data_IF_031235263422
#
_entry.id   IF_031235263422
#
_cell.length_a   1.000
_cell.length_b   1.000
_cell.length_c   1.000
_cell.angle_alpha   90.00
_cell.angle_beta   90.00
_cell.angle_gamma   90.00
#
_symmetry.space_group_name_H-M   'P 1'
#
loop_
_entity.id
_entity.type
_entity.pdbx_description
1 polymer ?
#
# COMPACT_ATOMS: atom_id res chain seq x y z
N UNK A 1 9.16 -0.10 19.52
CA UNK A 1 9.63 -0.40 18.18
C UNK A 1 11.17 -1.40 18.14
N UNK A 2 11.74 -0.39 19.14
CA UNK A 2 13.78 -0.95 19.41
C UNK A 2 12.95 -2.55 19.87
N UNK A 3 12.32 -2.70 20.64
CA UNK A 3 12.32 -4.00 21.49
C UNK A 3 11.50 -4.99 20.46
N UNK A 4 10.94 -4.97 19.49
CA UNK A 4 10.18 -5.84 18.67
C UNK A 4 11.15 -6.42 17.42
N UNK A 5 11.87 -4.82 17.31
CA UNK A 5 13.40 -5.51 15.86
C UNK A 5 14.29 -6.16 16.98
N UNK A 6 14.79 -6.27 17.77
CA UNK A 6 15.49 -7.14 18.55
C UNK A 6 15.16 -8.28 18.93
N UNK A 7 13.72 -9.05 19.13
CA UNK A 7 13.66 -10.03 19.38
C UNK A 7 13.30 -10.64 17.79
N UNK A 8 12.79 -9.76 16.90
CA UNK A 8 13.00 -10.45 15.36
C UNK A 8 14.51 -11.10 15.13
N UNK A 9 15.17 -9.82 15.55
CA UNK A 9 16.73 -10.55 15.20
C UNK A 9 17.24 -11.84 15.91
N UNK A 10 16.72 -11.84 17.59
CA UNK A 10 17.01 -12.75 18.15
C UNK A 10 16.73 -13.85 17.61
N UNK A 11 15.56 -13.92 16.76
CA UNK A 11 14.71 -15.34 16.52
C UNK A 11 15.60 -15.71 14.96
N UNK A 12 16.06 -14.88 14.73
CA UNK A 12 17.22 -15.52 13.45
C UNK A 12 15.95 -14.69 12.03
N UNK A 13 15.02 -13.76 12.27
CA UNK A 13 14.59 -12.75 11.32
C UNK A 13 15.56 -11.35 10.88
N UNK A 14 15.69 -11.84 9.23
CA UNK A 14 16.62 -10.65 8.67
C UNK A 14 15.51 -9.42 8.19
N UNK A 15 14.50 -9.81 7.77
CA UNK A 15 13.69 -9.36 7.43
C UNK A 15 12.36 -8.50 7.84
N UNK A 16 11.12 -7.90 8.04
CA UNK A 16 10.12 -7.71 8.24
C UNK A 16 8.58 -6.61 7.25
N UNK A 17 8.08 -6.72 7.55
CA UNK A 17 7.02 -5.49 7.11
C UNK A 17 6.59 -4.55 8.03
N UNK A 18 6.04 -3.78 7.97
CA UNK A 18 5.40 -2.73 8.78
C UNK A 18 3.94 -2.89 8.68
N UNK A 19 3.16 -2.80 9.48
CA UNK A 19 1.79 -2.62 9.85
C UNK A 19 1.13 -1.51 10.85
N UNK A 20 1.18 -0.06 9.99
CA UNK A 20 0.93 1.09 11.21
C UNK A 20 -0.34 1.60 9.98
N UNK A 21 -1.60 2.43 11.27
CA UNK A 21 -2.37 3.28 11.14
C UNK A 21 -1.85 4.58 10.71
N UNK A 22 -2.48 5.47 9.84
CA UNK A 22 -2.16 6.64 9.12
C UNK A 22 -1.55 7.46 10.17
N UNK A 23 -2.53 7.55 11.33
CA UNK A 23 -2.31 8.47 12.84
C UNK A 23 -0.68 8.07 13.36
N UNK A 24 0.00 7.12 13.01
CA UNK A 24 1.19 6.92 13.62
C UNK A 24 1.96 7.40 12.61
N UNK A 25 1.86 7.66 10.92
CA UNK A 25 3.08 8.33 10.33
C UNK A 25 3.56 9.71 10.42
N UNK A 26 4.36 9.58 11.88
CA UNK A 26 4.93 11.06 11.95
C UNK A 26 6.30 10.64 11.52
N UNK A 27 7.18 11.74 11.76
CA UNK A 27 8.74 11.97 10.99
C UNK A 27 9.33 11.56 12.63
N UNK A 28 9.36 10.89 13.84
CA UNK A 28 9.80 10.59 14.81
C UNK A 28 9.83 9.28 14.81
N UNK A 29 8.25 8.69 14.69
CA UNK A 29 8.32 7.13 14.33
C UNK A 29 8.91 6.50 12.88
N UNK A 30 8.92 7.68 12.27
CA UNK A 30 9.90 7.44 11.14
C UNK A 30 11.57 7.06 11.47
N UNK A 31 12.01 7.99 11.82
CA UNK A 31 13.10 7.91 12.47
C UNK A 31 13.19 6.90 13.32
N UNK A 32 12.76 6.58 14.84
CA UNK A 32 13.31 5.07 15.39
C UNK A 32 13.00 3.96 14.39
N UNK A 33 12.08 3.91 13.19
CA UNK A 33 12.19 2.51 12.56
C UNK A 33 13.44 2.64 11.69
N UNK A 34 13.66 3.50 11.69
CA UNK A 34 15.34 3.37 10.63
C UNK A 34 16.42 3.35 11.51
N UNK A 35 16.36 4.14 12.94
CA UNK A 35 17.44 3.51 14.16
C UNK A 35 17.13 2.15 14.13
N UNK A 36 16.05 1.50 14.45
CA UNK A 36 15.39 0.20 14.81
C UNK A 36 16.04 -0.73 14.21
N UNK A 37 15.83 -0.53 12.74
CA UNK A 37 15.98 -1.21 11.33
C UNK A 37 17.62 -1.52 11.51
N UNK A 38 18.90 -0.10 11.42
CA UNK A 38 20.46 -0.34 11.87
C UNK A 38 20.61 -1.18 12.54
N UNK A 39 20.37 -0.73 13.74
CA UNK A 39 20.62 -1.49 15.06
C UNK A 39 20.55 -3.07 15.13
N UNK A 40 19.46 -3.10 14.61
CA UNK A 40 19.17 -4.69 14.86
C UNK A 40 19.54 -5.45 13.27
N UNK A 41 20.21 -4.51 12.63
CA UNK A 41 20.13 -5.71 11.04
C UNK A 41 18.33 -5.78 10.42
N UNK A 42 17.41 -5.49 10.69
CA UNK A 42 16.36 -6.27 10.39
C UNK A 42 15.45 -5.17 9.21
N UNK A 43 15.58 -5.39 7.75
CA UNK A 43 15.30 -5.03 6.66
C UNK A 43 13.72 -4.83 6.86
N UNK A 44 13.02 -3.68 6.80
CA UNK A 44 11.55 -3.54 6.49
C UNK A 44 11.62 -3.32 4.85
N UNK A 45 10.88 -4.55 4.39
CA UNK A 45 10.54 -4.40 2.84
C UNK A 45 10.03 -3.41 2.86
N UNK A 46 8.48 -3.71 3.33
CA UNK A 46 7.31 -2.74 2.73
C UNK A 46 6.88 -1.88 4.36
N UNK A 47 5.88 -0.93 4.20
CA UNK A 47 5.18 -0.51 4.71
C UNK A 47 3.33 -0.69 4.95
N UNK A 48 2.75 -1.35 5.12
CA UNK A 48 1.72 -1.83 5.01
C UNK A 48 0.72 -1.09 5.63
N UNK A 49 -0.57 -0.71 4.74
CA UNK A 49 -1.95 0.03 5.21
C UNK A 49 -3.25 -0.25 4.21
N UNK A 50 -4.18 0.63 4.99
CA UNK A 50 -5.18 0.60 3.81
C UNK A 50 -6.03 1.90 4.98
N UNK A 51 -5.48 2.94 4.02
CA UNK A 51 -6.10 4.30 4.44
C UNK A 51 -7.31 4.78 4.56
N UNK A 52 -8.08 5.15 5.78
CA UNK A 52 -9.28 5.50 5.81
C UNK A 52 -9.91 4.32 6.74
N UNK A 53 -10.87 5.39 7.37
CA UNK A 53 -11.07 4.62 9.20
C UNK A 53 -12.45 3.61 9.06
N UNK A 54 -13.30 3.70 7.63
CA UNK A 54 -14.27 3.28 7.46
C UNK A 54 -14.60 2.25 6.62
N UNK A 55 -13.13 1.13 6.37
CA UNK A 55 -13.04 0.07 5.34
C UNK A 55 -13.89 -0.90 5.56
N UNK A 56 -14.85 -1.34 5.01
CA UNK A 56 -15.38 -2.76 5.73
C UNK A 56 -15.09 -3.91 4.88
N UNK A 57 -14.66 -4.75 5.40
CA UNK A 57 -13.95 -6.14 4.55
C UNK A 57 -15.15 -6.73 4.36
N UNK A 58 -16.27 -6.76 3.34
CA UNK A 58 -17.12 -8.10 2.96
C UNK A 58 -17.47 -7.30 1.39
N UNK A 59 -17.37 -8.66 0.71
CA UNK A 59 -17.83 -8.04 -0.94
C UNK A 59 -19.52 -7.34 -1.07
N UNK A 60 -20.10 -6.93 -0.11
CA UNK A 60 -21.57 -6.16 -0.45
C UNK A 60 -20.86 -4.43 0.03
N UNK A 61 -20.03 -4.54 1.18
CA UNK A 61 -20.05 -3.21 1.33
C UNK A 61 -18.55 -2.30 1.22
N UNK A 62 -17.61 -3.43 0.73
CA UNK A 62 -15.90 -3.48 0.26
C UNK A 62 -15.87 -2.43 -0.69
N UNK A 63 -16.91 -2.94 -1.89
CA UNK A 63 -16.86 -2.00 -2.93
C UNK A 63 -17.11 -0.80 -2.84
N UNK A 64 -17.95 0.04 -1.63
CA UNK A 64 -18.17 1.49 -1.46
C UNK A 64 -17.52 1.68 -0.62
N UNK A 65 -16.42 1.31 0.51
CA UNK A 65 -15.06 1.63 1.24
C UNK A 65 -14.23 1.43 1.17
N UNK A 66 -13.66 0.47 0.68
CA UNK A 66 -11.87 -0.22 0.13
C UNK A 66 -11.47 0.83 -0.78
N UNK A 67 -10.03 1.81 -0.19
CA UNK A 67 -8.91 1.74 -1.72
C UNK A 67 -9.83 3.23 -2.40
N UNK A 68 -9.07 2.96 -3.45
CA UNK A 68 -9.58 4.48 -4.43
C UNK A 68 -10.14 4.09 -5.88
N UNK A 69 -10.56 3.27 -5.56
CA UNK A 69 -12.47 3.32 -6.65
C UNK A 69 -13.37 3.49 -6.15
N UNK A 70 -13.72 3.72 -4.64
CA UNK A 70 -15.34 4.52 -4.67
C UNK A 70 -14.53 6.10 -4.32
N UNK A 71 -15.30 6.83 -5.23
CA UNK A 71 -15.29 8.55 -5.17
C UNK A 71 -15.37 9.17 -4.06
N UNK A 72 -16.08 8.28 -2.78
CA UNK A 72 -16.76 9.32 -1.52
C UNK A 72 -15.32 8.80 -0.71
N UNK A 73 -14.70 9.56 -0.02
CA UNK A 73 -13.32 9.82 0.57
C UNK A 73 -12.04 9.87 -0.01
N UNK A 74 -12.34 9.58 -1.22
CA UNK A 74 -11.36 9.20 -2.56
C UNK A 74 -9.79 10.31 -2.20
N UNK A 75 -10.56 11.94 -1.99
CA UNK A 75 -9.17 12.82 -1.81
C UNK A 75 -8.40 12.68 -0.62
N UNK A 76 -9.47 11.95 0.67
CA UNK A 76 -9.48 12.56 1.86
C UNK A 76 -8.25 10.78 2.29
N UNK A 77 -8.54 9.93 1.15
CA UNK A 77 -7.73 8.43 0.66
C UNK A 77 -6.15 8.36 0.63
N UNK A 78 -6.04 9.53 -0.71
CA UNK A 78 -5.10 10.21 -1.55
C UNK A 78 -4.36 10.54 -0.64
N UNK A 79 -4.65 11.57 0.16
CA UNK A 79 -3.68 12.10 1.01
C UNK A 79 -2.76 11.14 1.85
N UNK A 80 -3.87 10.26 2.55
CA UNK A 80 -3.42 9.52 3.50
C UNK A 80 -2.39 8.80 3.17
N UNK A 81 -2.34 7.96 1.63
CA UNK A 81 -1.39 7.68 0.69
C UNK A 81 -0.46 8.30 0.53
N UNK A 82 -0.58 9.40 0.48
CA UNK A 82 0.80 10.39 0.11
C UNK A 82 1.37 10.86 1.25
N UNK A 83 1.22 10.60 2.32
CA UNK A 83 1.47 10.53 3.92
C UNK A 83 2.35 9.19 4.04
N UNK A 84 1.80 7.88 3.63
CA UNK A 84 2.48 6.90 3.70
C UNK A 84 3.64 6.78 2.75
N UNK A 85 3.45 7.10 1.68
CA UNK A 85 4.81 7.40 0.68
C UNK A 85 5.95 8.54 1.56
N UNK A 86 5.51 9.31 1.63
CA UNK A 86 6.39 10.34 2.79
C UNK A 86 7.00 9.60 3.90
N UNK A 87 6.52 8.86 4.26
CA UNK A 87 6.78 8.14 5.95
C UNK A 87 7.59 7.04 4.83
N UNK A 88 7.17 6.24 4.27
CA UNK A 88 8.42 5.53 3.84
C UNK A 88 9.75 6.42 3.12
N UNK A 89 9.71 7.16 2.31
CA UNK A 89 11.15 8.00 2.34
C UNK A 89 12.15 8.27 3.55
N UNK A 90 10.78 8.73 4.82
CA UNK A 90 11.69 9.11 6.10
C UNK A 90 12.33 8.15 7.04
N UNK A 91 11.64 6.86 6.84
CA UNK A 91 11.82 5.68 7.52
C UNK A 91 13.06 4.61 6.38
N UNK A 92 13.17 5.23 5.34
CA UNK A 92 13.85 4.46 4.72
C UNK A 92 12.87 3.18 4.09
N UNK A 93 12.08 3.04 4.22
CA UNK A 93 11.75 2.15 3.53
C UNK A 93 10.97 2.10 1.70
N UNK A 94 11.93 0.73 1.02
CA UNK A 94 11.50 0.77 -0.36
C UNK A 94 10.22 1.03 -1.21
N UNK A 95 9.05 0.31 -0.04
CA UNK A 95 7.65 0.22 -0.91
C UNK A 95 6.73 0.56 0.08
N UNK A 96 5.25 0.60 -0.36
CA UNK A 96 4.46 0.11 0.50
C UNK A 96 3.39 -0.84 -0.13
N UNK A 97 2.68 -1.23 0.75
CA UNK A 97 1.47 -1.95 -0.44
C UNK A 97 0.24 -1.89 0.36
N UNK A 98 -1.10 -1.66 -0.41
CA UNK A 98 -2.25 -1.70 0.08
C UNK A 98 -3.32 -2.62 -1.25
N UNK A 99 -4.20 -2.48 -0.03
CA UNK A 99 -5.68 -2.88 -1.12
C UNK A 99 -6.13 -1.56 -1.63
N UNK A 100 -6.35 -1.35 -2.98
CA UNK A 100 -6.55 -0.32 -3.47
C UNK A 100 -8.03 -0.10 -3.97
N UNK A 101 -8.67 -1.22 -3.82
CA UNK A 101 -10.07 -1.13 -4.44
C UNK A 101 -10.70 -2.31 -5.01
N UNK A 102 -12.04 -2.43 -4.71
CA UNK A 102 -12.77 -3.44 -6.32
C UNK A 102 -12.73 -2.78 -7.48
N UNK A 103 -11.52 -2.91 -8.20
CA UNK A 103 -10.91 -2.80 -9.40
C UNK A 103 -12.00 -3.20 -10.49
N UNK A 104 -12.95 -2.56 -11.32
CA UNK A 104 -14.06 -2.90 -12.29
C UNK A 104 -13.35 -3.74 -13.55
N UNK A 105 -14.30 -4.97 -13.27
CA UNK A 105 -13.42 -5.28 -14.60
C UNK A 105 -13.77 -5.37 -16.02
N UNK A 106 -14.52 -4.59 -15.80
CA UNK A 106 -14.79 -3.73 -17.49
C UNK A 106 -14.31 -2.34 -17.32
N UNK A 107 -12.76 -2.56 -18.78
CA UNK A 107 -11.75 -1.70 -18.88
C UNK A 107 -12.55 -0.51 -19.64
N UNK A 108 -13.72 -0.31 -20.28
CA UNK A 108 -14.23 0.71 -21.08
C UNK A 108 -15.54 1.61 -20.03
N UNK A 109 -15.30 0.83 -18.95
CA UNK A 109 -16.49 1.83 -17.43
C UNK A 109 -15.56 3.25 -17.29
N UNK A 110 -16.76 3.97 -16.90
CA UNK A 110 -16.26 5.44 -16.43
C UNK A 110 -15.24 5.00 -14.99
N UNK A 111 -15.81 4.46 -13.99
CA UNK A 111 -15.27 3.70 -13.03
C UNK A 111 -13.72 3.48 -12.97
N UNK A 112 -13.50 2.64 -13.99
CA UNK A 112 -12.17 1.98 -14.60
C UNK A 112 -10.74 3.12 -14.71
N UNK A 113 -11.70 3.92 -15.47
CA UNK A 113 -10.81 4.55 -16.34
C UNK A 113 -10.07 6.07 -14.86
N UNK A 114 -10.92 6.16 -14.29
CA UNK A 114 -11.13 7.08 -13.33
C UNK A 114 -10.30 6.83 -12.20
N UNK A 115 -10.28 5.35 -11.98
CA UNK A 115 -9.40 4.72 -10.60
C UNK A 115 -8.19 4.46 -11.55
N UNK A 116 -7.83 4.38 -12.92
CA UNK A 116 -6.40 4.36 -13.49
C UNK A 116 -5.53 5.59 -13.40
N UNK A 117 -6.36 6.95 -13.83
CA UNK A 117 -6.26 8.50 -13.82
C UNK A 117 -5.76 8.47 -12.40
N UNK A 118 -6.68 8.30 -11.25
CA UNK A 118 -6.19 8.36 -9.55
C UNK A 118 -4.75 7.58 -9.30
N UNK A 119 -4.72 6.23 -9.81
CA UNK A 119 -3.24 5.28 -9.64
C UNK A 119 -2.54 5.79 -10.49
N UNK A 120 -2.24 6.33 -11.57
CA UNK A 120 -1.52 7.20 -11.88
C UNK A 120 -0.74 8.14 -11.34
N UNK A 121 -1.43 8.96 -10.80
CA UNK A 121 -1.40 10.61 -10.06
C UNK A 121 -0.54 9.76 -8.92
N UNK A 122 -1.06 9.04 -7.92
CA UNK A 122 -0.33 8.24 -6.95
C UNK A 122 0.89 8.05 -7.04
N UNK A 123 1.00 6.89 -8.47
CA UNK A 123 2.07 6.36 -8.54
C UNK A 123 3.46 7.06 -9.20
N UNK A 124 2.65 8.26 -9.95
CA UNK A 124 3.62 9.02 -9.90
C UNK A 124 4.51 9.69 -9.05
N UNK A 125 3.96 10.27 -7.73
CA UNK A 125 4.34 11.02 -6.54
C UNK A 125 5.28 9.91 -5.83
N UNK A 126 5.06 8.43 -5.84
CA UNK A 126 5.66 7.67 -5.40
C UNK A 126 6.78 7.28 -5.90
N UNK A 127 6.87 7.32 -7.59
CA UNK A 127 8.04 7.21 -8.47
C UNK A 127 9.36 8.31 -8.00
N UNK A 128 8.62 9.64 -8.16
CA UNK A 128 9.53 10.27 -7.94
C UNK A 128 10.33 10.82 -6.86
N UNK A 129 9.85 9.83 -5.85
CA UNK A 129 10.27 9.59 -4.11
C UNK A 129 11.38 8.41 -4.05
N UNK A 130 11.33 7.48 -5.29
CA UNK A 130 11.84 6.53 -5.32
C UNK A 130 11.51 5.33 -4.19
N UNK A 131 9.43 5.46 -3.99
CA UNK A 131 8.81 4.23 -3.33
C UNK A 131 8.21 3.13 -4.42
N UNK A 132 8.14 2.14 -4.38
CA UNK A 132 7.60 1.45 -4.96
C UNK A 132 5.48 1.31 -4.32
N UNK A 133 5.04 0.57 -5.23
CA UNK A 133 3.70 0.42 -4.86
C UNK A 133 3.33 -1.13 -5.00
N UNK A 134 3.23 -1.80 -4.34
CA UNK A 134 2.42 -3.51 -4.24
C UNK A 134 1.07 -3.29 -4.14
N UNK A 135 0.14 -3.82 -5.33
CA UNK A 135 -1.28 -4.27 -5.05
C UNK A 135 -1.27 -5.43 -4.46
N UNK A 136 -2.11 -5.32 -3.19
CA UNK A 136 -2.32 -6.41 -2.37
C UNK A 136 -3.74 -7.18 -3.74
N UNK A 137 -3.12 -8.60 -3.39
CA UNK A 137 -4.27 -9.52 -4.06
C UNK A 137 -5.63 -9.74 -3.42
N UNK A 138 -6.91 -9.98 -3.85
CA UNK A 138 -7.93 -10.35 -3.60
C UNK A 138 -9.43 -10.10 -3.93
N UNK A 139 -9.56 -8.41 -4.25
CA UNK A 139 -11.07 -8.26 -4.53
C UNK A 139 -11.14 -8.29 -6.01
N UNK A 140 -10.07 -7.94 -7.25
CA UNK A 140 -10.25 -8.26 -8.71
C UNK A 140 -9.46 -9.40 -9.02
N UNK A 141 -10.04 -10.14 -9.94
CA UNK A 141 -8.93 -11.03 -10.80
C UNK A 141 -7.76 -10.53 -11.14
N UNK A 142 -6.95 -11.71 -11.22
CA UNK A 142 -5.34 -11.69 -11.41
C UNK A 142 -5.09 -10.90 -13.26
N UNK A 143 -6.21 -11.28 -13.78
CA UNK A 143 -6.28 -10.16 -15.42
C UNK A 143 -6.45 -8.83 -15.26
N UNK A 144 -7.14 -8.85 -14.21
CA UNK A 144 -8.10 -7.63 -14.04
C UNK A 144 -6.91 -6.29 -13.49
N UNK A 145 -6.43 -6.55 -12.62
CA UNK A 145 -5.02 -6.27 -11.54
C UNK A 145 -4.21 -6.27 -12.53
N UNK A 146 -3.07 -7.68 -13.11
CA UNK A 146 -2.30 -6.92 -14.17
C UNK A 146 -2.65 -6.09 -15.40
N UNK A 147 -3.81 -5.82 -15.85
CA UNK A 147 -4.44 -4.69 -16.58
C UNK A 147 -4.26 -3.65 -16.67
N UNK A 148 -4.86 -3.51 -15.23
CA UNK A 148 -4.98 -2.13 -14.36
C UNK A 148 -3.13 -1.42 -14.18
N UNK A 149 -2.41 -2.27 -13.84
CA UNK A 149 -0.84 -1.90 -13.45
C UNK A 149 -0.18 -1.49 -14.48
N UNK A 150 -0.77 -2.05 -16.27
CA UNK A 150 -0.13 -1.86 -17.62
C UNK A 150 -0.68 -0.74 -17.85
N UNK A 151 -2.07 -0.32 -17.52
CA UNK A 151 -3.08 0.78 -18.13
C UNK A 151 -2.80 1.92 -17.27
N UNK A 152 -2.25 1.74 -16.12
CA UNK A 152 -1.39 3.13 -15.07
C UNK A 152 0.03 3.50 -15.54
N UNK A 153 0.73 2.14 -16.43
CA UNK A 153 2.05 2.63 -17.19
C UNK A 153 3.68 2.92 -16.42
N UNK A 154 3.04 3.41 -15.02
CA UNK A 154 4.09 4.48 -13.91
C UNK A 154 5.44 3.71 -14.26
N UNK A 155 5.10 2.05 -13.99
CA UNK A 155 7.03 1.69 -14.19
C UNK A 155 7.30 0.86 -12.80
N UNK A 156 6.60 1.54 -11.53
CA UNK A 156 6.87 1.31 -10.22
C UNK A 156 5.91 0.67 -9.22
N UNK A 157 5.19 -0.27 -10.04
CA UNK A 157 3.69 -0.50 -9.73
C UNK A 157 4.00 -2.62 -9.60
N UNK A 158 3.68 -3.11 -8.64
CA UNK A 158 4.23 -4.26 -8.25
C UNK A 158 2.71 -4.95 -7.39
N UNK A 159 2.79 -6.36 -7.26
CA UNK A 159 1.78 -6.81 -6.31
C UNK A 159 2.66 -7.57 -5.60
N UNK A 160 1.89 -7.19 -4.14
CA UNK A 160 2.36 -8.42 -2.76
C UNK A 160 0.54 -9.48 -3.42
N UNK A 161 1.35 -11.00 -3.78
CA UNK A 161 0.91 -11.69 -4.04
C UNK A 161 0.37 -12.99 -2.96
N UNK A 162 -0.72 -12.51 -2.36
CA UNK A 162 -1.27 -13.17 -1.36
C UNK A 162 -2.66 -14.46 -2.12
N UNK A 163 -2.14 -15.73 -1.55
CA UNK A 163 -2.97 -16.75 -2.38
C UNK A 163 -3.85 -17.21 -1.28
N UNK A 164 -3.95 -16.67 -0.23
CA UNK A 164 -5.38 -16.89 0.39
C UNK A 164 -6.13 -16.03 -0.01
N UNK A 165 -6.22 -14.55 -0.17
CA UNK A 165 -6.87 -13.65 -0.94
C UNK A 165 -7.58 -14.06 -2.33
N UNK A 166 -7.21 -15.23 -2.93
CA UNK A 166 -7.40 -15.19 -4.34
C UNK A 166 -7.95 -16.95 -4.28
N UNK A 167 -8.68 -17.20 -2.93
CA UNK A 167 -9.20 -18.02 -2.76
C UNK A 167 -10.74 -17.96 -2.18
N UNK A 168 -10.83 -16.38 -1.71
CA UNK A 168 -12.00 -16.26 -0.76
C UNK A 168 -13.14 -15.97 -2.14
#
# INVERSE_FOLDING_TARGET
>A
IDKSFKALHEQGFGSCELNYSEKRFTKELAEQVKAASEKHRIRVTTLVGVPGSKSTWNFRQGPATIGLVPIDERFEKLDLYRKMIDFCVQAGIPAMHSHFGFIPEDPSSAQYKDFIEVMRGLATYAKERNVLIYFETGQETPITLIRAIRDIGTGNLFINCDLANLLM
#
